data_IF_541686994878
#
_entry.id   IF_541686994878
#
_cell.length_a   1.000
_cell.length_b   1.000
_cell.length_c   1.000
_cell.angle_alpha   90.00
_cell.angle_beta   90.00
_cell.angle_gamma   90.00
#
_symmetry.space_group_name_H-M   'P 1'
#
loop_
_entity.id
_entity.type
_entity.pdbx_description
1 polymer ?
#
# COMPACT_ATOMS: atom_id res chain seq x y z
N UNK A 1 -10.02 -9.82 -0.77
CA UNK A 1 -10.45 -8.36 -0.22
C UNK A 1 -9.53 -7.39 -0.57
N UNK A 2 -9.85 -6.27 -0.92
CA UNK A 2 -8.99 -4.72 -1.13
C UNK A 2 -8.88 -4.16 0.42
N UNK A 3 -7.57 -3.96 0.56
CA UNK A 3 -7.09 -3.19 2.00
C UNK A 3 -6.24 -2.01 1.52
N UNK A 4 -6.96 -0.58 2.03
CA UNK A 4 -6.41 0.53 1.64
C UNK A 4 -4.93 0.76 2.31
N UNK A 5 -4.27 1.61 1.47
CA UNK A 5 -2.89 2.23 1.35
C UNK A 5 -2.66 2.77 2.35
N UNK A 6 -3.47 3.88 3.43
CA UNK A 6 -3.82 4.41 4.66
C UNK A 6 -3.59 3.31 5.82
N UNK A 7 -4.27 1.78 5.51
CA UNK A 7 -4.67 1.59 6.26
C UNK A 7 -3.18 0.40 6.48
N UNK A 8 -2.86 -0.02 5.59
CA UNK A 8 -0.94 -0.69 4.81
C UNK A 8 -0.29 0.42 6.10
N UNK A 9 -0.71 1.45 5.26
CA UNK A 9 0.93 2.07 6.07
C UNK A 9 0.51 2.53 7.80
N UNK A 10 -0.82 2.18 8.19
CA UNK A 10 -0.67 2.42 9.66
C UNK A 10 -0.32 1.13 10.79
N UNK A 11 -0.61 0.54 9.92
CA UNK A 11 0.06 -1.30 10.12
C UNK A 11 1.48 -1.26 10.17
N UNK A 12 1.88 -0.83 9.24
CA UNK A 12 3.76 -0.90 8.52
C UNK A 12 4.22 0.23 9.82
N UNK A 13 3.27 1.40 10.35
CA UNK A 13 4.00 2.40 10.88
C UNK A 13 4.99 3.41 10.13
N UNK A 14 4.70 3.02 8.86
CA UNK A 14 5.43 3.95 7.70
C UNK A 14 4.02 5.24 6.99
N UNK A 15 5.04 5.54 6.53
CA UNK A 15 4.47 7.34 5.87
C UNK A 15 3.16 6.61 4.71
N UNK A 16 2.25 6.81 4.47
CA UNK A 16 0.93 6.60 3.33
C UNK A 16 1.59 6.71 2.12
N UNK A 17 2.80 7.97 1.73
CA UNK A 17 3.27 8.45 0.53
C UNK A 17 4.45 7.41 0.41
N UNK A 18 5.17 6.44 1.11
CA UNK A 18 5.96 5.19 0.95
C UNK A 18 5.33 3.97 0.42
N UNK A 19 4.30 3.90 1.17
CA UNK A 19 3.35 2.38 0.80
C UNK A 19 2.79 3.18 -0.50
N UNK A 20 2.75 3.97 -0.99
CA UNK A 20 2.34 4.85 -1.99
C UNK A 20 3.66 4.62 -3.56
N UNK A 21 4.65 4.97 -2.75
CA UNK A 21 5.95 4.69 -3.95
C UNK A 21 6.16 3.26 -4.31
N UNK A 22 6.29 2.83 -2.93
CA UNK A 22 6.33 0.89 -3.34
C UNK A 22 5.43 0.64 -4.07
N UNK A 23 4.00 0.57 -3.81
CA UNK A 23 3.18 0.76 -4.81
C UNK A 23 3.14 0.82 -6.14
N UNK A 24 3.66 1.83 -6.32
CA UNK A 24 4.24 2.58 -7.73
C UNK A 24 5.37 1.51 -8.48
N UNK A 25 6.30 1.36 -8.12
CA UNK A 25 7.69 0.70 -8.18
C UNK A 25 7.16 -0.50 -8.22
N UNK A 26 6.64 -1.22 -7.88
CA UNK A 26 5.79 -2.73 -8.08
C UNK A 26 4.78 -2.73 -9.79
N UNK A 27 4.88 -1.59 -10.03
CA UNK A 27 3.84 -1.57 -11.25
C UNK A 27 2.30 -1.57 -11.14
N UNK A 28 1.65 -1.05 -9.56
CA UNK A 28 0.59 -1.53 -9.89
C UNK A 28 -0.10 0.15 -9.36
N UNK A 29 -0.79 0.35 -11.10
CA UNK A 29 -1.39 1.42 -11.67
C UNK A 29 -2.66 1.64 -10.70
N UNK A 30 -3.12 1.21 -10.40
CA UNK A 30 -4.20 1.74 -9.45
C UNK A 30 -4.28 2.58 -8.08
N UNK A 31 -2.91 2.09 -8.00
CA UNK A 31 -2.36 3.25 -6.57
C UNK A 31 -2.01 4.49 -6.84
N UNK A 32 -2.92 5.20 -6.52
CA UNK A 32 -3.25 6.55 -7.05
C UNK A 32 -2.83 7.98 -5.82
N UNK A 33 -3.41 7.44 -5.12
CA UNK A 33 -4.06 7.84 -3.60
C UNK A 33 -4.01 7.06 -2.25
N UNK A 34 -3.97 7.70 -1.57
CA UNK A 34 -3.66 7.21 -0.17
C UNK A 34 -5.14 6.37 0.35
N UNK A 35 -5.83 6.38 -0.46
CA UNK A 35 -7.26 6.10 -0.21
C UNK A 35 -7.50 4.56 -1.15
N UNK A 36 -6.47 4.79 -2.04
CA UNK A 36 -6.16 3.78 -3.24
C UNK A 36 -6.57 2.22 -2.28
N UNK A 37 -6.71 1.02 -3.18
CA UNK A 37 -7.08 -0.06 -2.50
C UNK A 37 -5.46 -0.85 -3.26
N UNK A 38 -5.38 -1.89 -2.79
CA UNK A 38 -4.17 -2.51 -2.78
C UNK A 38 -5.06 -4.43 -2.70
N UNK A 39 -4.16 -5.69 -3.35
CA UNK A 39 -4.70 -6.55 -3.24
C UNK A 39 -4.06 -7.10 -1.70
N UNK A 40 -4.58 -8.20 -1.30
CA UNK A 40 -4.21 -8.73 0.42
C UNK A 40 -3.18 -9.31 0.56
N UNK A 41 -2.14 -9.85 -1.13
CA UNK A 41 -0.77 -10.42 -1.01
C UNK A 41 -0.21 -9.03 -0.73
N UNK A 42 -0.25 -8.14 -1.72
CA UNK A 42 0.88 -6.55 -1.86
C UNK A 42 1.01 -5.85 -0.83
N UNK A 43 -0.52 -6.17 0.10
CA UNK A 43 -0.45 -5.65 1.42
C UNK A 43 0.19 -5.81 2.18
N UNK A 44 -0.06 -7.70 2.65
CA UNK A 44 0.82 -8.34 3.39
C UNK A 44 2.60 -7.76 3.39
N UNK A 45 2.68 -8.02 1.93
CA UNK A 45 4.64 -7.47 1.58
C UNK A 45 4.60 -6.36 1.82
N UNK A 46 4.01 -5.54 1.72
CA UNK A 46 3.87 -4.09 2.50
C UNK A 46 4.20 -3.70 3.92
N UNK A 47 3.29 -4.41 4.65
CA UNK A 47 3.31 -4.72 5.91
C UNK A 47 4.48 -5.13 7.12
N UNK A 48 5.20 -6.46 6.10
CA UNK A 48 6.50 -6.97 6.75
C UNK A 48 7.58 -6.56 6.82
N UNK A 49 7.12 -4.90 6.02
CA UNK A 49 8.77 -3.95 6.00
C UNK A 49 8.72 -2.71 6.44
#
# INVERSE_FOLDING_TARGET
>A
MPVRIYEIAKKAGIPSKDVLAKAKELGITNAKVASSTLDKITAEYLEEQ
#
